data_IF_093751282168
#
_entry.id   IF_093751282168
#
_cell.length_a   1.000
_cell.length_b   1.000
_cell.length_c   1.000
_cell.angle_alpha   90.00
_cell.angle_beta   90.00
_cell.angle_gamma   90.00
#
_symmetry.space_group_name_H-M   'P 1'
#
loop_
_entity.id
_entity.type
_entity.pdbx_description
1 polymer ?
#
# COMPACT_ATOMS: atom_id res chain seq x y z
N UNK A 1 21.50 17.80 -15.80
CA UNK A 1 20.74 16.49 -16.04
C UNK A 1 21.40 15.70 -15.01
N UNK A 2 22.34 15.00 -14.73
CA UNK A 2 23.37 13.91 -14.46
C UNK A 2 23.13 14.20 -12.62
N UNK A 3 23.16 15.12 -11.94
CA UNK A 3 22.84 15.68 -11.41
C UNK A 3 21.41 15.35 -10.83
N UNK A 4 20.75 15.76 -11.10
CA UNK A 4 19.13 15.53 -10.68
C UNK A 4 18.70 13.87 -10.87
N UNK A 5 19.13 13.20 -11.54
CA UNK A 5 19.16 11.77 -11.97
C UNK A 5 19.52 10.87 -10.35
N UNK A 6 20.76 11.45 -10.30
CA UNK A 6 21.52 10.98 -9.13
C UNK A 6 20.74 11.18 -7.64
N UNK A 7 20.10 12.36 -7.69
CA UNK A 7 19.36 12.99 -6.50
C UNK A 7 18.00 11.94 -6.41
N UNK A 8 17.17 11.53 -7.48
CA UNK A 8 16.16 11.01 -7.82
C UNK A 8 16.29 9.03 -7.34
N UNK A 9 17.33 8.70 -7.68
CA UNK A 9 18.17 7.69 -7.26
C UNK A 9 18.48 7.53 -6.19
N UNK A 10 18.93 8.16 -5.54
CA UNK A 10 19.06 8.46 -3.65
C UNK A 10 18.52 8.47 -2.88
N UNK A 11 17.17 9.50 -3.31
CA UNK A 11 15.76 9.29 -2.80
C UNK A 11 15.30 7.99 -2.50
N UNK A 12 15.23 7.31 -3.63
CA UNK A 12 14.56 5.72 -3.99
C UNK A 12 15.24 5.00 -3.07
N UNK A 13 16.46 4.98 -2.71
CA UNK A 13 17.68 4.49 -2.23
C UNK A 13 17.00 4.59 -0.68
N UNK A 14 16.93 5.66 0.06
CA UNK A 14 16.69 5.88 0.92
C UNK A 14 14.99 5.32 1.94
N UNK A 15 14.30 5.49 0.61
CA UNK A 15 13.18 4.73 0.41
C UNK A 15 12.70 3.25 0.96
N UNK A 16 13.64 2.35 0.14
CA UNK A 16 13.88 0.71 -0.07
C UNK A 16 14.33 0.78 1.13
N UNK A 17 15.74 1.79 2.00
CA UNK A 17 15.72 0.81 3.34
C UNK A 17 15.00 1.20 4.17
N UNK A 18 14.20 2.07 4.25
CA UNK A 18 12.82 2.57 5.48
C UNK A 18 12.20 1.40 5.08
N UNK A 19 11.68 0.88 4.23
CA UNK A 19 11.12 -0.36 4.01
C UNK A 19 11.50 -1.92 3.56
N UNK A 20 12.91 -2.08 3.80
CA UNK A 20 13.44 -3.20 4.50
C UNK A 20 13.69 -3.17 5.70
N UNK A 21 13.68 -2.17 6.39
CA UNK A 21 13.92 -1.97 7.97
C UNK A 21 12.21 -2.48 8.45
N UNK A 22 11.24 -1.94 7.99
CA UNK A 22 10.09 -2.44 8.27
C UNK A 22 9.80 -3.48 8.43
N UNK A 23 10.35 -4.38 7.44
CA UNK A 23 10.43 -6.07 7.26
C UNK A 23 10.79 -6.84 8.33
N UNK A 24 11.16 -5.99 9.27
CA UNK A 24 11.94 -6.74 10.75
C UNK A 24 10.42 -6.42 11.86
N UNK A 25 10.12 -7.66 12.18
CA UNK A 25 8.91 -8.05 12.77
C UNK A 25 8.97 -7.49 14.46
N UNK A 26 10.29 -7.51 14.79
CA UNK A 26 11.15 -6.85 16.17
C UNK A 26 11.51 -6.08 16.19
N UNK A 27 11.50 -5.21 14.56
CA UNK A 27 11.82 -3.62 14.39
C UNK A 27 11.82 -2.74 15.62
N UNK A 28 13.08 -1.72 15.69
CA UNK A 28 13.29 -0.79 16.66
C UNK A 28 12.46 0.21 15.65
N UNK A 29 11.82 1.40 16.60
CA UNK A 29 11.33 2.29 15.86
C UNK A 29 11.90 3.14 15.08
N UNK A 30 12.06 3.21 13.45
CA UNK A 30 12.77 3.84 12.84
C UNK A 30 13.24 5.21 13.37
N UNK A 31 14.53 5.41 13.38
CA UNK A 31 14.89 6.80 13.57
C UNK A 31 15.71 7.32 12.92
N UNK A 32 16.14 8.71 12.04
CA UNK A 32 17.05 8.67 11.58
C UNK A 32 18.75 8.54 11.83
N UNK A 33 18.74 8.23 13.01
CA UNK A 33 20.24 7.64 13.06
C UNK A 33 20.48 6.47 12.91
N UNK A 34 19.32 5.41 12.73
CA UNK A 34 19.57 3.69 12.89
C UNK A 34 19.43 3.89 11.03
N UNK A 35 18.42 5.10 10.54
CA UNK A 35 18.63 5.08 9.18
C UNK A 35 19.96 5.41 8.27
N UNK A 36 20.43 6.36 8.95
CA UNK A 36 22.25 6.92 8.55
C UNK A 36 23.16 5.74 8.63
N UNK A 37 22.93 5.80 9.64
CA UNK A 37 23.55 4.19 10.30
C UNK A 37 23.28 2.81 9.10
N UNK A 38 22.18 2.69 8.36
CA UNK A 38 21.90 1.73 7.56
C UNK A 38 22.54 2.13 6.43
N UNK A 39 22.39 3.36 5.69
CA UNK A 39 22.80 3.48 4.56
C UNK A 39 24.54 4.29 4.52
N UNK A 40 25.21 4.21 5.65
CA UNK A 40 26.62 4.38 5.43
C UNK A 40 26.64 5.64 5.57
N UNK A 41 25.99 7.02 6.14
CA UNK A 41 26.09 8.01 5.83
C UNK A 41 26.03 8.56 6.71
N UNK A 42 26.07 10.46 6.87
CA UNK A 42 25.50 10.79 8.00
C UNK A 42 23.73 11.69 8.00
N UNK A 43 23.54 11.94 9.21
CA UNK A 43 22.01 11.94 9.23
C UNK A 43 21.76 13.48 8.30
N UNK A 44 23.00 14.25 8.01
CA UNK A 44 22.66 15.43 7.26
C UNK A 44 22.92 15.51 5.67
N UNK A 45 23.69 14.16 5.64
CA UNK A 45 23.50 13.60 4.24
C UNK A 45 22.10 13.25 3.96
N UNK A 46 21.06 12.65 5.04
CA UNK A 46 19.79 12.26 4.33
C UNK A 46 18.86 13.86 4.35
N UNK A 47 19.27 14.43 5.33
CA UNK A 47 18.27 15.40 5.18
C UNK A 47 18.40 16.62 4.06
N UNK A 48 19.73 16.48 3.36
CA UNK A 48 20.09 16.91 1.93
C UNK A 48 19.21 16.66 0.68
N UNK A 49 18.23 15.38 0.85
CA UNK A 49 16.85 15.12 0.23
C UNK A 49 15.57 14.87 0.68
N UNK A 50 15.60 14.78 2.26
CA UNK A 50 14.41 14.73 2.62
C UNK A 50 14.35 15.82 4.30
N UNK A 51 13.77 16.87 3.86
CA UNK A 51 13.48 18.07 4.88
C UNK A 51 13.11 17.39 6.41
N UNK A 52 12.70 16.41 6.92
CA UNK A 52 12.37 15.75 7.88
C UNK A 52 12.09 13.82 7.61
N UNK A 53 11.87 13.64 9.01
CA UNK A 53 11.91 12.00 9.10
C UNK A 53 10.13 11.80 8.32
N UNK A 54 8.88 13.05 8.65
CA UNK A 54 7.67 12.86 8.35
C UNK A 54 7.88 12.83 6.81
N UNK A 55 8.72 13.86 5.93
CA UNK A 55 8.93 13.79 4.47
C UNK A 55 9.44 12.52 3.82
N UNK A 56 10.35 11.49 4.68
CA UNK A 56 10.63 10.33 4.08
C UNK A 56 9.51 9.22 4.51
N UNK A 57 8.70 9.14 5.05
CA UNK A 57 7.53 8.83 4.93
C UNK A 57 6.47 9.03 3.83
N UNK A 58 6.16 10.30 3.87
CA UNK A 58 5.44 11.12 2.71
C UNK A 58 6.13 10.27 1.54
N UNK A 59 7.28 10.48 1.20
CA UNK A 59 7.76 10.00 -0.11
C UNK A 59 7.37 8.41 -0.11
N UNK A 60 7.63 7.57 0.67
CA UNK A 60 7.61 6.24 0.86
C UNK A 60 5.77 6.02 0.55
N UNK A 61 4.43 6.56 0.89
CA UNK A 61 3.37 6.41 1.17
C UNK A 61 3.00 7.00 -0.70
N UNK A 62 4.00 7.64 -0.98
CA UNK A 62 3.45 8.46 -2.48
C UNK A 62 3.88 7.42 -3.73
N UNK A 63 5.27 6.56 -2.77
CA UNK A 63 5.69 5.65 -4.21
C UNK A 63 4.82 4.31 -3.88
N UNK A 64 4.33 3.80 -2.75
CA UNK A 64 3.05 3.10 -2.50
C UNK A 64 1.65 3.38 -3.07
N UNK A 65 1.28 4.80 -3.31
CA UNK A 65 0.18 5.20 -3.82
C UNK A 65 0.43 5.36 -5.51
N UNK A 66 1.31 5.72 -6.24
CA UNK A 66 1.82 5.30 -7.34
C UNK A 66 2.02 4.17 -8.18
N UNK A 67 2.61 3.44 -7.26
CA UNK A 67 2.73 1.95 -7.51
C UNK A 67 1.17 0.97 -7.86
N UNK A 68 0.31 1.47 -6.42
CA UNK A 68 -1.06 0.32 -6.69
C UNK A 68 -2.27 1.48 -7.59
N UNK A 69 -2.30 2.41 -7.77
CA UNK A 69 -3.32 2.89 -8.40
C UNK A 69 -2.44 3.21 -9.82
N UNK A 70 -1.28 3.06 -10.03
CA UNK A 70 -1.02 3.09 -11.45
C UNK A 70 -1.21 1.49 -12.26
N UNK A 71 -0.81 0.96 -11.38
CA UNK A 71 -1.99 -0.81 -11.86
C UNK A 71 -2.88 -0.95 -11.62
N UNK A 72 -3.95 -0.19 -10.27
CA UNK A 72 -5.56 0.06 -10.75
C UNK A 72 -6.13 0.65 -11.84
N UNK A 73 -5.27 1.69 -12.70
CA UNK A 73 -6.03 2.33 -13.63
C UNK A 73 -5.72 1.47 -15.12
N UNK A 74 -4.84 0.78 -14.82
CA UNK A 74 -4.16 -0.25 -16.08
C UNK A 74 -5.39 -1.45 -16.14
N UNK A 75 -5.63 -1.88 -14.66
CA UNK A 75 -6.65 -3.29 -14.66
C UNK A 75 -7.75 -2.33 -15.09
N UNK A 76 -8.89 -1.10 -15.13
CA UNK A 76 -9.91 -0.74 -15.35
C UNK A 76 -9.67 -0.07 -16.87
N UNK A 77 -8.62 -0.02 -17.74
CA UNK A 77 -8.36 0.35 -18.67
C UNK A 77 -8.32 -0.72 -19.94
N UNK A 78 -7.97 -1.69 -19.27
CA UNK A 78 -7.65 -2.62 -19.70
C UNK A 78 -8.86 -4.34 -20.15
N UNK A 79 -9.54 -4.13 -19.05
CA UNK A 79 -10.41 -4.88 -18.55
C UNK A 79 -11.65 -4.56 -18.82
N UNK A 80 -13.08 -5.14 -19.63
CA UNK A 80 -13.82 -4.46 -19.79
C UNK A 80 -15.29 -5.27 -19.05
N UNK A 81 -15.03 -6.61 -18.30
CA UNK A 81 -15.66 -6.52 -17.46
C UNK A 81 -15.31 -6.55 -16.16
N UNK A 82 -16.59 -5.87 -15.27
CA UNK A 82 -16.17 -5.11 -13.95
C UNK A 82 -15.59 -6.20 -12.74
N UNK A 83 -16.32 -7.22 -12.99
CA UNK A 83 -16.53 -8.43 -11.93
C UNK A 83 -14.95 -8.98 -11.87
N UNK A 84 -14.17 -8.83 -13.18
CA UNK A 84 -12.77 -9.35 -13.62
C UNK A 84 -11.68 -7.98 -12.90
N UNK A 85 -12.30 -7.07 -13.28
CA UNK A 85 -11.85 -5.64 -13.00
C UNK A 85 -11.55 -5.62 -11.02
N UNK A 86 -12.45 -6.19 -10.28
CA UNK A 86 -12.59 -5.89 -9.33
C UNK A 86 -11.91 -7.11 -8.25
N UNK A 87 -12.08 -8.53 -9.05
CA UNK A 87 -10.83 -9.57 -8.90
C UNK A 87 -9.39 -9.28 -9.07
N UNK A 88 -8.92 -8.67 -10.22
CA UNK A 88 -7.98 -8.11 -10.53
C UNK A 88 -7.13 -7.01 -9.24
N UNK A 89 -7.93 -6.39 -9.17
CA UNK A 89 -7.79 -5.13 -8.24
C UNK A 89 -7.53 -5.53 -6.88
N UNK A 90 -8.30 -6.84 -5.96
CA UNK A 90 -7.93 -7.49 -4.75
C UNK A 90 -7.02 -8.29 -4.71
N UNK A 91 -7.16 -8.87 -5.71
CA UNK A 91 -5.48 -9.93 -6.25
C UNK A 91 -4.46 -8.94 -6.15
N UNK A 92 -4.41 -8.14 -6.89
CA UNK A 92 -3.41 -7.09 -7.07
C UNK A 92 -2.55 -6.68 -5.85
N UNK A 93 -3.82 -6.07 -4.33
CA UNK A 93 -3.70 -5.40 -3.52
C UNK A 93 -3.28 -6.79 -2.45
N UNK A 94 -3.54 -8.42 -2.86
CA UNK A 94 -2.99 -9.34 -2.02
C UNK A 94 -1.63 -9.02 -1.98
N UNK A 95 -1.72 -9.36 -3.23
CA UNK A 95 -0.13 -9.42 -4.20
C UNK A 95 1.06 -8.56 -3.50
N UNK A 96 0.65 -7.10 -3.63
CA UNK A 96 1.66 -6.23 -3.60
C UNK A 96 1.90 -6.51 -2.26
N UNK A 97 0.95 -6.97 -1.38
CA UNK A 97 1.35 -6.99 0.47
C UNK A 97 2.60 -7.99 0.57
N UNK A 98 2.40 -9.25 -0.05
CA UNK A 98 3.19 -10.44 0.11
C UNK A 98 4.87 -9.76 -0.64
N UNK A 99 4.84 -9.14 -1.65
CA UNK A 99 6.02 -8.80 -2.34
C UNK A 99 6.49 -7.39 -1.54
N UNK A 100 6.50 -6.90 -0.87
CA UNK A 100 6.47 -5.41 -0.07
C UNK A 100 6.32 -5.12 1.69
N UNK A 101 6.36 -6.86 2.42
CA UNK A 101 5.97 -6.74 3.54
C UNK A 101 6.23 -5.14 4.88
N UNK A 102 7.27 -4.79 4.44
CA UNK A 102 7.55 -3.61 5.09
C UNK A 102 6.71 -2.62 4.71
N UNK A 103 6.18 -2.56 3.64
CA UNK A 103 4.96 -1.26 2.96
C UNK A 103 4.04 -1.36 3.70
N UNK A 104 3.48 -2.78 4.06
CA UNK A 104 2.66 -3.34 4.72
C UNK A 104 2.14 -2.61 6.01
N UNK A 105 3.07 -2.33 6.91
CA UNK A 105 2.80 -1.84 7.95
C UNK A 105 2.60 -0.51 7.94
N UNK A 106 2.90 0.33 7.05
CA UNK A 106 2.74 1.80 6.74
C UNK A 106 1.25 1.67 6.27
N UNK A 107 0.96 0.74 5.16
CA UNK A 107 -0.59 0.55 4.76
C UNK A 107 -2.04 -0.12 5.81
N UNK A 108 -1.65 -0.55 6.81
CA UNK A 108 -2.34 -0.73 8.19
C UNK A 108 -2.37 0.23 9.05
N UNK A 109 -1.00 1.43 8.86
CA UNK A 109 -0.91 2.25 10.35
C UNK A 109 0.02 2.13 11.13
N UNK A 110 0.69 0.66 11.24
CA UNK A 110 1.17 0.18 11.96
C UNK A 110 2.80 1.11 12.11
N UNK A 111 3.10 1.02 11.16
CA UNK A 111 4.54 1.84 11.10
C UNK A 111 4.39 3.97 11.40
N UNK A 112 3.15 4.50 11.65
CA UNK A 112 2.69 5.23 11.50
C UNK A 112 2.41 5.91 12.83
N UNK A 113 2.53 4.93 14.26
CA UNK A 113 2.09 5.16 15.58
C UNK A 113 3.13 6.19 15.96
N UNK A 114 2.88 7.18 16.83
CA UNK A 114 3.56 8.09 16.66
C UNK A 114 4.64 8.55 15.89
N UNK A 115 3.83 8.76 14.83
CA UNK A 115 4.63 9.80 14.00
C UNK A 115 3.80 10.99 13.36
N UNK A 116 3.72 12.07 12.53
CA UNK A 116 3.03 12.62 12.01
C UNK A 116 1.65 12.59 11.94
N UNK A 117 0.44 13.02 12.31
CA UNK A 117 -0.73 13.31 12.03
C UNK A 117 -1.33 13.11 10.50
N UNK A 118 -0.67 13.56 9.68
CA UNK A 118 -1.43 13.51 8.44
C UNK A 118 -0.57 12.45 7.56
N UNK A 119 0.43 11.56 7.89
CA UNK A 119 0.51 10.56 7.44
C UNK A 119 -0.75 9.24 7.42
N UNK A 120 -0.35 9.14 8.68
CA UNK A 120 -2.31 8.77 8.93
C UNK A 120 -3.50 8.69 8.11
N UNK A 121 -3.93 10.22 7.95
CA UNK A 121 -4.91 10.81 6.92
C UNK A 121 -4.54 10.83 5.74
N UNK A 122 -3.26 10.55 5.01
CA UNK A 122 -2.82 10.08 3.67
C UNK A 122 -3.05 8.43 3.55
N UNK A 123 -2.67 7.43 4.80
CA UNK A 123 -3.33 6.25 4.60
C UNK A 123 -4.94 6.11 4.38
N UNK A 124 -5.30 6.80 5.38
CA UNK A 124 -7.06 6.40 5.13
C UNK A 124 -7.40 7.50 3.53
N UNK A 125 -7.58 8.25 3.25
CA UNK A 125 -7.30 8.83 1.60
C UNK A 125 -6.87 7.55 0.47
N UNK A 126 -5.88 7.15 0.48
CA UNK A 126 -5.64 6.10 -0.43
C UNK A 126 -6.84 4.94 -0.27
N UNK A 127 -7.20 4.25 1.07
CA UNK A 127 -8.14 3.41 1.41
C UNK A 127 -9.60 4.15 0.59
N UNK A 128 -9.78 5.27 0.81
CA UNK A 128 -11.05 5.57 0.57
C UNK A 128 -11.15 5.93 -1.03
N UNK A 129 -10.08 6.03 -2.05
CA UNK A 129 -9.76 6.00 -3.17
C UNK A 129 -9.58 4.78 -3.90
N UNK A 130 -9.23 3.45 -3.21
CA UNK A 130 -9.58 1.87 -3.34
C UNK A 130 -10.85 1.83 -3.42
N UNK A 131 -11.65 2.20 -2.23
CA UNK A 131 -12.91 1.86 -2.09
C UNK A 131 -13.77 2.91 -2.78
N UNK A 132 -13.85 3.76 -3.39
CA UNK A 132 -14.49 4.23 -4.45
C UNK A 132 -14.55 3.61 -5.82
N UNK A 133 -13.14 3.08 -6.14
CA UNK A 133 -12.53 1.94 -6.99
C UNK A 133 -13.84 1.06 -7.43
N UNK A 134 -13.44 0.50 -6.22
CA UNK A 134 -14.10 -0.82 -5.80
C UNK A 134 -15.82 -0.93 -6.36
N UNK A 135 -16.22 0.50 -5.82
CA UNK A 135 -17.50 0.91 -5.59
C UNK A 135 -18.21 1.23 -7.10
N UNK A 136 -17.15 2.18 -8.11
CA UNK A 136 -17.52 2.37 -9.17
C UNK A 136 -17.22 1.02 -9.99
N UNK A 137 -16.74 0.12 -10.64
CA UNK A 137 -16.41 -1.33 -10.65
C UNK A 137 -18.07 -2.34 -10.13
N UNK A 138 -18.01 -2.39 -8.96
CA UNK A 138 -19.44 -2.76 -8.47
C UNK A 138 -21.18 -1.99 -9.29
N UNK A 139 -20.56 -1.00 -9.30
CA UNK A 139 -21.80 0.12 -10.22
C UNK A 139 -21.90 -0.79 -11.87
N UNK A 140 -21.19 -0.80 -12.38
CA UNK A 140 -21.02 -1.00 -13.74
C UNK A 140 -20.83 -2.33 -13.83
N UNK A 141 -20.58 -3.39 -12.81
CA UNK A 141 -20.56 -4.68 -13.52
C UNK A 141 -22.69 -4.97 -12.99
N UNK A 142 -23.61 -3.93 -11.97
CA UNK A 142 -24.64 -4.16 -12.08
C UNK A 142 -25.23 -3.80 -13.65
N UNK A 143 -24.88 -2.89 -14.11
CA UNK A 143 -25.48 -2.29 -15.39
C UNK A 143 -25.09 -3.88 -16.59
N UNK A 144 -23.87 -4.82 -16.51
CA UNK A 144 -23.30 -5.48 -17.17
C UNK A 144 -24.32 -7.12 -16.80
N UNK A 145 -25.21 -6.96 -15.89
CA UNK A 145 -25.99 -8.04 -15.54
C UNK A 145 -25.53 -8.73 -14.09
N UNK A 146 -25.03 -8.37 -13.64
CA UNK A 146 -24.43 -8.67 -12.12
C UNK A 146 -25.71 -7.97 -11.43
N UNK A 147 -26.06 -8.82 -10.14
CA UNK A 147 -26.88 -8.55 -9.18
C UNK A 147 -26.41 -7.79 -7.94
N UNK A 148 -26.53 -6.65 -7.60
CA UNK A 148 -25.64 -5.64 -6.68
C UNK A 148 -26.89 -4.76 -6.06
N UNK A 149 -27.28 -5.01 -5.10
CA UNK A 149 -28.11 -4.24 -4.38
C UNK A 149 -27.65 -3.30 -3.35
N UNK A 150 -26.38 -2.72 -2.89
CA UNK A 150 -25.24 -2.10 -2.17
C UNK A 150 -24.40 -2.21 -2.74
N UNK A 151 -23.95 -1.74 -3.51
CA UNK A 151 -22.12 -1.34 -4.25
C UNK A 151 -21.52 -0.31 -3.12
N UNK A 152 -21.62 0.27 -2.20
CA UNK A 152 -21.46 1.24 -0.88
C UNK A 152 -20.94 -0.36 0.18
N UNK A 153 -22.09 -0.79 0.69
CA UNK A 153 -21.38 -1.78 1.61
C UNK A 153 -20.46 -2.83 1.26
N UNK A 154 -21.11 -3.55 -0.45
CA UNK A 154 -20.01 -4.55 -1.07
C UNK A 154 -18.32 -3.92 -0.87
N UNK A 155 -17.97 -2.64 -1.24
CA UNK A 155 -16.93 -2.19 -1.71
C UNK A 155 -16.27 -1.72 -0.26
N UNK A 156 -16.85 -1.07 0.76
CA UNK A 156 -16.35 -1.45 1.79
C UNK A 156 -15.88 -2.71 2.46
N UNK A 157 -16.71 -3.77 2.38
CA UNK A 157 -16.50 -4.97 2.87
C UNK A 157 -14.84 -5.82 2.06
N UNK A 158 -15.37 -5.54 0.51
CA UNK A 158 -13.98 -6.03 -0.12
C UNK A 158 -12.81 -5.47 0.78
N UNK A 159 -13.02 -3.91 0.64
CA UNK A 159 -11.59 -3.30 1.49
C UNK A 159 -11.09 -3.74 2.82
N UNK A 160 -12.43 -3.86 3.23
CA UNK A 160 -12.10 -4.11 5.13
C UNK A 160 -11.58 -5.63 4.74
N UNK A 161 -11.89 -6.65 4.11
CA UNK A 161 -10.91 -8.06 3.60
C UNK A 161 -10.13 -7.85 3.65
N UNK A 162 -8.93 -6.96 2.47
CA UNK A 162 -7.85 -6.74 2.23
C UNK A 162 -6.86 -6.06 3.45
N UNK A 163 -7.21 -4.80 4.19
CA UNK A 163 -6.96 -4.33 5.29
C UNK A 163 -6.80 -5.46 6.46
N UNK A 164 -7.77 -6.65 6.38
CA UNK A 164 -8.04 -7.12 7.39
C UNK A 164 -6.79 -8.78 7.35
N UNK A 165 -6.60 -8.97 6.07
CA UNK A 165 -5.32 -9.69 5.14
C UNK A 165 -3.90 -9.30 5.30
N UNK A 166 -3.95 -8.00 5.65
CA UNK A 166 -2.83 -7.20 5.55
C UNK A 166 -2.38 -7.17 7.08
N UNK A 167 -3.04 -6.69 7.81
CA UNK A 167 -3.15 -6.87 9.61
C UNK A 167 -2.61 -8.22 9.64
N UNK A 168 -3.53 -9.26 9.44
CA UNK A 168 -3.23 -10.66 9.71
C UNK A 168 -1.97 -10.88 9.40
N UNK A 169 -1.17 -10.86 7.98
CA UNK A 169 -0.06 -10.96 7.55
C UNK A 169 1.36 -10.36 8.35
N UNK A 170 1.06 -8.88 8.90
CA UNK A 170 1.65 -8.36 8.94
C UNK A 170 1.90 -9.06 11.28
N UNK A 171 0.93 -8.90 11.66
CA UNK A 171 1.10 -9.59 12.87
C UNK A 171 1.58 -11.12 12.96
N UNK A 172 1.66 -12.18 11.68
CA UNK A 172 1.52 -12.95 12.00
C UNK A 172 3.92 -13.03 11.65
N UNK A 173 4.37 -12.18 11.70
CA UNK A 173 5.51 -11.82 11.24
C UNK A 173 6.01 -12.00 9.74
N UNK A 174 4.93 -11.55 8.84
CA UNK A 174 4.85 -12.17 7.49
C UNK A 174 4.62 -13.60 7.07
N UNK A 175 4.43 -14.12 7.85
CA UNK A 175 4.25 -16.12 7.88
C UNK A 175 3.12 -16.69 7.32
N UNK A 176 1.48 -15.39 7.10
CA UNK A 176 0.40 -15.67 6.93
C UNK A 176 0.25 -14.99 5.44
N UNK A 177 0.33 -15.63 4.51
CA UNK A 177 -0.11 -14.71 3.01
C UNK A 177 -1.07 -13.91 2.94
N UNK A 178 -1.28 -12.86 2.44
CA UNK A 178 -2.49 -12.46 2.93
C UNK A 178 -3.77 -13.04 0.83
N UNK A 179 -2.79 -13.91 0.33
CA UNK A 179 -3.60 -14.40 -0.75
C UNK A 179 -4.05 -16.32 -0.49
N UNK A 180 -3.07 -16.59 0.71
CA UNK A 180 -3.39 -17.77 0.97
C UNK A 180 -4.91 -18.68 0.58
N UNK A 181 -6.17 -18.13 1.01
CA UNK A 181 -7.39 -18.32 0.67
C UNK A 181 -8.46 -17.83 -0.56
N UNK A 182 -7.42 -16.70 -1.39
CA UNK A 182 -7.72 -15.87 -2.29
C UNK A 182 -8.80 -16.52 -2.93
N UNK A 183 -8.61 -17.64 -3.70
CA UNK A 183 -9.44 -18.24 -4.59
C UNK A 183 -10.89 -18.74 -3.90
N UNK A 184 -10.93 -19.30 -2.67
CA UNK A 184 -12.21 -20.14 -2.29
C UNK A 184 -13.21 -18.32 -1.17
N UNK A 185 -12.49 -17.45 -1.16
CA UNK A 185 -12.52 -16.50 -0.52
C UNK A 185 -13.27 -15.88 -1.51
N UNK A 186 -13.11 -15.45 -2.86
CA UNK A 186 -13.35 -14.29 -3.68
C UNK A 186 -14.92 -15.06 -3.89
N UNK A 187 -15.58 -15.89 -4.04
CA UNK A 187 -17.00 -16.31 -4.52
C UNK A 187 -17.84 -15.70 -3.15
N UNK A 188 -17.16 -15.70 -1.72
CA UNK A 188 -18.18 -15.10 -0.56
C UNK A 188 -18.38 -13.76 -0.78
N UNK A 189 -17.32 -12.94 -1.30
CA UNK A 189 -17.60 -11.09 -2.13
C UNK A 189 -18.12 -10.89 -3.01
N UNK A 190 -18.84 -11.57 -3.59
CA UNK A 190 -19.51 -11.35 -4.62
C UNK A 190 -20.86 -11.72 -4.99
#
# INVERSE_FOLDING_TARGET
MPAEKKRGERKMQILQVIAEMLQDPKGERITTALLAKKLDVSEAALYRHFASKAQMFEGLIEFIEQSVFGVINKIVADEDNALKQIHAILSMLLGFAERNPGMVRVLIGDALVNENERLQLRINQLHDRVEATLKQCLRVAATQGHEETDPAARANLMLSYVVGRWQQFAKSGFKRPPSELWEKQWPMLV
#
